data_IF_844636965918
#
_entry.id   IF_844636965918
#
_cell.length_a   1.000
_cell.length_b   1.000
_cell.length_c   1.000
_cell.angle_alpha   90.00
_cell.angle_beta   90.00
_cell.angle_gamma   90.00
#
_symmetry.space_group_name_H-M   'P 1'
#
loop_
_entity.id
_entity.type
_entity.pdbx_description
1 polymer ?
#
# COMPACT_ATOMS: atom_id res chain seq x y z
N UNK A 1 74.83 -74.77 -25.68
CA UNK A 1 73.95 -74.29 -26.17
C UNK A 1 74.27 -72.20 -25.70
N UNK A 2 74.64 -71.31 -26.13
CA UNK A 2 74.52 -69.67 -25.28
C UNK A 2 73.34 -69.81 -25.00
N UNK A 3 73.27 -68.46 -23.67
CA UNK A 3 71.76 -68.19 -22.86
C UNK A 3 70.81 -67.33 -23.85
N UNK A 4 70.01 -67.22 -23.85
CA UNK A 4 68.98 -66.58 -25.03
C UNK A 4 69.98 -65.08 -24.63
N UNK A 5 70.15 -63.71 -25.15
CA UNK A 5 70.26 -62.43 -24.88
C UNK A 5 72.07 -62.26 -25.26
N UNK A 6 72.31 -63.28 -25.56
CA UNK A 6 73.89 -64.02 -25.59
C UNK A 6 74.50 -62.75 -26.92
N UNK A 7 75.31 -61.76 -26.64
CA UNK A 7 75.70 -60.90 -27.96
C UNK A 7 76.90 -61.17 -28.11
N UNK A 8 77.50 -62.62 -27.73
CA UNK A 8 78.99 -62.65 -27.90
C UNK A 8 79.04 -63.14 -29.88
N UNK A 9 80.72 -63.32 -30.44
CA UNK A 9 80.53 -62.88 -31.63
C UNK A 9 80.58 -65.16 -31.86
N UNK A 10 79.94 -65.70 -30.65
CA UNK A 10 80.09 -67.48 -30.85
C UNK A 10 78.67 -67.49 -31.94
N UNK A 11 79.06 -68.47 -32.55
CA UNK A 11 78.11 -68.72 -33.88
C UNK A 11 77.11 -69.77 -33.70
N UNK A 12 75.75 -68.82 -33.73
CA UNK A 12 74.49 -69.98 -33.11
C UNK A 12 74.23 -70.78 -33.58
N UNK A 13 73.55 -71.81 -32.84
CA UNK A 13 73.53 -72.54 -33.73
C UNK A 13 72.04 -72.83 -33.29
N UNK A 14 70.97 -73.79 -34.31
CA UNK A 14 70.20 -74.12 -34.39
C UNK A 14 68.96 -73.99 -32.85
N UNK A 15 69.39 -74.23 -31.72
CA UNK A 15 68.84 -74.68 -30.68
C UNK A 15 68.71 -73.18 -29.82
N UNK A 16 69.91 -72.42 -30.30
CA UNK A 16 70.32 -70.99 -29.76
C UNK A 16 68.98 -70.17 -30.61
N UNK A 17 68.42 -70.02 -32.18
CA UNK A 17 68.18 -69.79 -32.75
C UNK A 17 66.51 -69.59 -32.32
N UNK A 18 66.02 -71.02 -32.37
CA UNK A 18 64.49 -71.76 -31.63
C UNK A 18 64.34 -71.14 -30.47
N UNK A 19 65.31 -71.35 -29.28
CA UNK A 19 64.55 -70.80 -28.31
C UNK A 19 64.92 -69.26 -28.08
N UNK A 20 65.39 -68.45 -28.81
CA UNK A 20 65.23 -66.82 -29.05
C UNK A 20 64.14 -66.33 -29.29
N UNK A 21 64.06 -67.59 -30.62
CA UNK A 21 62.66 -66.81 -31.75
C UNK A 21 61.17 -67.26 -30.45
N UNK A 22 61.31 -68.39 -29.82
CA UNK A 22 60.44 -69.18 -28.96
C UNK A 22 60.33 -67.79 -27.79
N UNK A 23 61.31 -67.44 -27.46
CA UNK A 23 61.20 -66.55 -26.41
C UNK A 23 60.48 -65.10 -26.82
N UNK A 24 60.63 -64.73 -28.01
CA UNK A 24 59.93 -63.62 -28.87
C UNK A 24 58.63 -63.55 -29.03
N UNK A 25 58.22 -65.03 -29.20
CA UNK A 25 56.73 -65.15 -29.64
C UNK A 25 55.91 -65.73 -28.50
N UNK A 26 56.89 -66.14 -27.12
CA UNK A 26 56.13 -65.82 -26.19
C UNK A 26 56.04 -64.83 -25.85
N UNK A 27 56.41 -63.89 -25.76
CA UNK A 27 56.12 -62.43 -24.69
C UNK A 27 54.60 -61.56 -25.85
N UNK A 28 54.16 -62.31 -26.75
CA UNK A 28 52.81 -62.21 -27.12
C UNK A 28 51.76 -62.61 -26.35
N UNK A 29 51.03 -62.21 -26.60
CA UNK A 29 49.57 -62.80 -25.88
C UNK A 29 49.38 -63.44 -26.85
N UNK A 30 48.88 -64.90 -26.37
CA UNK A 30 48.71 -66.57 -26.77
C UNK A 30 47.54 -66.52 -27.98
N UNK A 31 46.98 -66.02 -28.57
CA UNK A 31 46.47 -65.42 -29.66
C UNK A 31 46.85 -64.78 -30.79
N UNK A 32 47.94 -64.45 -30.69
CA UNK A 32 48.69 -63.60 -31.21
C UNK A 32 50.22 -63.84 -31.64
N UNK A 33 50.69 -65.07 -31.08
CA UNK A 33 52.01 -65.80 -31.04
C UNK A 33 52.96 -66.11 -32.95
N UNK A 34 51.81 -66.27 -33.65
CA UNK A 34 52.07 -65.82 -35.43
C UNK A 34 52.36 -65.10 -35.98
N UNK A 35 52.62 -64.93 -36.91
CA UNK A 35 51.97 -63.22 -37.74
C UNK A 35 51.28 -64.39 -38.75
N UNK A 36 50.63 -65.49 -38.97
CA UNK A 36 49.76 -65.31 -39.55
C UNK A 36 48.24 -65.26 -38.86
N UNK A 37 48.54 -65.07 -37.26
CA UNK A 37 47.32 -64.84 -36.04
C UNK A 37 47.39 -63.50 -36.07
N UNK A 38 48.12 -62.54 -36.24
CA UNK A 38 48.17 -60.99 -36.34
C UNK A 38 48.30 -60.70 -37.85
N UNK A 39 47.99 -61.44 -38.47
CA UNK A 39 47.29 -60.84 -39.97
C UNK A 39 45.72 -61.23 -39.82
N UNK A 40 46.03 -62.55 -39.40
CA UNK A 40 44.36 -62.99 -39.55
C UNK A 40 43.26 -61.79 -38.34
N UNK A 41 44.37 -61.25 -37.16
CA UNK A 41 43.43 -60.22 -36.18
C UNK A 41 43.49 -59.01 -36.93
N UNK A 42 44.09 -58.95 -37.97
CA UNK A 42 44.22 -57.54 -38.51
C UNK A 42 43.97 -57.51 -40.05
N UNK A 43 42.73 -58.68 -39.87
CA UNK A 43 42.00 -59.00 -41.18
C UNK A 43 42.34 -59.22 -42.19
N UNK A 44 43.47 -59.51 -42.21
CA UNK A 44 44.53 -60.04 -43.75
C UNK A 44 44.30 -58.70 -44.44
N UNK A 45 44.35 -57.66 -44.29
CA UNK A 45 44.54 -56.59 -45.28
C UNK A 45 45.62 -55.87 -45.41
N UNK A 46 46.53 -56.04 -46.43
CA UNK A 46 47.90 -55.83 -46.38
C UNK A 46 48.03 -54.30 -46.90
N UNK A 47 46.69 -53.84 -46.63
CA UNK A 47 46.97 -52.28 -46.35
C UNK A 47 46.24 -51.80 -45.12
N UNK A 48 46.58 -52.27 -43.96
CA UNK A 48 45.38 -52.57 -43.10
C UNK A 48 45.81 -51.06 -42.61
N UNK A 49 46.99 -50.25 -42.29
CA UNK A 49 47.30 -48.84 -41.83
C UNK A 49 46.55 -47.70 -42.82
N UNK A 50 46.50 -48.49 -43.91
CA UNK A 50 45.59 -47.11 -44.87
C UNK A 50 44.18 -47.24 -44.76
N UNK A 51 43.67 -49.01 -44.69
CA UNK A 51 42.41 -48.60 -44.29
C UNK A 51 41.97 -48.26 -42.95
N UNK A 52 42.46 -48.52 -42.05
CA UNK A 52 42.14 -47.38 -40.57
C UNK A 52 42.54 -46.20 -40.53
N UNK A 53 43.23 -45.57 -41.56
CA UNK A 53 43.24 -44.42 -41.53
C UNK A 53 42.33 -43.67 -42.17
N UNK A 54 41.52 -44.36 -43.75
CA UNK A 54 40.32 -44.08 -43.95
C UNK A 54 38.93 -44.33 -43.26
N UNK A 55 38.72 -45.53 -42.51
CA UNK A 55 37.97 -45.43 -41.62
C UNK A 55 38.23 -44.12 -40.81
N UNK A 56 39.16 -43.47 -39.90
CA UNK A 56 39.22 -42.73 -39.22
C UNK A 56 38.75 -41.84 -39.89
N UNK A 57 39.18 -40.99 -41.13
CA UNK A 57 38.96 -40.44 -41.71
C UNK A 57 37.74 -39.74 -42.08
N UNK A 58 37.10 -41.02 -42.56
CA UNK A 58 35.66 -40.58 -42.85
C UNK A 58 34.28 -40.56 -41.42
N UNK A 59 35.10 -41.29 -40.38
CA UNK A 59 34.66 -40.93 -38.92
C UNK A 59 35.14 -39.27 -38.22
N UNK A 60 36.10 -38.73 -39.23
CA UNK A 60 36.64 -37.84 -38.49
C UNK A 60 35.75 -36.53 -39.54
N UNK A 61 35.05 -37.01 -40.55
CA UNK A 61 34.64 -36.24 -41.36
C UNK A 61 32.63 -36.01 -41.15
N UNK A 62 32.45 -37.40 -40.27
CA UNK A 62 31.77 -37.35 -39.38
C UNK A 62 31.31 -36.68 -37.94
N UNK A 63 32.28 -36.49 -37.69
CA UNK A 63 32.63 -35.43 -36.72
C UNK A 63 32.60 -34.37 -36.82
N UNK A 64 33.26 -33.74 -37.97
CA UNK A 64 33.57 -32.11 -38.45
C UNK A 64 32.26 -31.73 -38.23
N UNK A 65 31.48 -32.88 -38.42
CA UNK A 65 29.59 -32.15 -38.19
C UNK A 65 29.17 -32.33 -36.96
N UNK A 66 29.97 -32.57 -35.85
CA UNK A 66 29.58 -32.86 -34.59
C UNK A 66 30.24 -31.31 -34.09
N UNK A 67 31.49 -30.62 -34.56
CA UNK A 67 32.54 -29.79 -34.21
C UNK A 67 31.77 -28.69 -34.58
N UNK A 68 30.90 -28.88 -36.07
CA UNK A 68 29.96 -28.00 -36.80
C UNK A 68 29.24 -27.90 -35.98
N UNK A 69 28.56 -28.84 -34.92
CA UNK A 69 27.70 -28.39 -34.41
C UNK A 69 27.11 -27.05 -33.92
N UNK A 70 28.29 -26.46 -33.72
CA UNK A 70 28.25 -24.93 -33.34
C UNK A 70 27.33 -23.91 -34.58
N UNK A 71 27.96 -24.64 -35.92
CA UNK A 71 26.89 -24.36 -36.89
C UNK A 71 25.50 -24.84 -37.74
N UNK A 72 24.69 -26.18 -36.97
CA UNK A 72 23.97 -26.98 -37.33
C UNK A 72 23.14 -25.31 -38.13
N UNK A 73 22.82 -25.79 -39.15
CA UNK A 73 22.00 -24.99 -39.65
C UNK A 73 20.31 -25.89 -39.66
N UNK A 74 20.00 -27.02 -38.87
CA UNK A 74 19.06 -27.56 -38.45
C UNK A 74 19.31 -28.28 -37.56
N UNK A 75 17.85 -28.47 -37.55
CA UNK A 75 17.34 -29.44 -35.81
C UNK A 75 17.70 -30.44 -35.96
N UNK A 76 17.43 -31.73 -35.29
CA UNK A 76 17.20 -32.89 -35.55
C UNK A 76 15.91 -33.23 -36.21
N UNK A 77 14.85 -32.43 -36.40
CA UNK A 77 13.74 -32.34 -36.98
C UNK A 77 14.00 -31.53 -38.34
N UNK A 78 15.06 -31.29 -38.68
CA UNK A 78 15.44 -30.98 -39.74
C UNK A 78 15.01 -29.22 -39.86
N UNK A 79 14.66 -28.39 -39.02
CA UNK A 79 13.81 -27.25 -39.42
C UNK A 79 15.27 -26.69 -39.26
N UNK A 80 15.26 -25.57 -39.70
CA UNK A 80 16.34 -24.37 -40.07
C UNK A 80 16.62 -23.42 -38.54
N UNK A 81 17.38 -23.79 -38.06
CA UNK A 81 17.66 -23.22 -36.67
C UNK A 81 18.07 -21.32 -36.64
N UNK A 82 19.01 -21.31 -37.67
CA UNK A 82 18.64 -19.29 -37.84
C UNK A 82 17.06 -18.82 -37.72
N UNK A 83 16.34 -19.94 -38.85
CA UNK A 83 14.69 -19.79 -39.04
C UNK A 83 13.87 -19.19 -38.25
N UNK A 84 14.03 -20.25 -37.66
CA UNK A 84 13.31 -21.07 -36.43
C UNK A 84 13.22 -21.02 -34.83
N UNK A 85 14.65 -20.69 -34.72
CA UNK A 85 14.82 -20.45 -33.08
C UNK A 85 15.89 -18.76 -33.17
N UNK A 86 15.03 -17.97 -32.31
CA UNK A 86 15.46 -16.88 -31.94
C UNK A 86 17.40 -17.00 -31.94
N UNK A 87 17.57 -15.54 -32.85
CA UNK A 87 19.22 -15.86 -32.30
C UNK A 87 19.77 -15.44 -31.13
N UNK A 88 21.27 -15.31 -30.99
CA UNK A 88 21.79 -14.93 -29.66
C UNK A 88 21.59 -13.65 -29.64
N UNK A 89 21.60 -12.90 -30.44
CA UNK A 89 21.70 -11.61 -30.67
C UNK A 89 20.28 -10.93 -30.17
N UNK A 90 18.99 -11.68 -30.65
CA UNK A 90 17.32 -11.61 -31.09
C UNK A 90 17.42 -11.64 -29.37
N UNK A 91 17.52 -12.87 -28.72
CA UNK A 91 17.38 -13.30 -27.40
C UNK A 91 17.83 -11.86 -26.44
N UNK A 92 19.41 -11.75 -26.67
CA UNK A 92 19.92 -10.98 -26.20
C UNK A 92 19.28 -9.11 -26.23
N UNK A 93 18.93 -8.98 -27.41
CA UNK A 93 18.20 -7.82 -27.30
C UNK A 93 16.81 -7.24 -26.91
N UNK A 94 16.13 -8.80 -26.71
CA UNK A 94 14.68 -8.97 -25.81
C UNK A 94 15.39 -8.96 -24.46
N UNK A 95 16.15 -10.04 -24.26
CA UNK A 95 16.76 -9.88 -22.87
C UNK A 95 17.38 -8.47 -22.13
N UNK A 96 18.00 -7.87 -23.56
CA UNK A 96 18.76 -6.10 -22.68
C UNK A 96 17.32 -5.49 -22.44
N UNK A 97 16.17 -5.50 -23.34
CA UNK A 97 15.37 -4.57 -22.59
C UNK A 97 14.27 -5.24 -21.36
N UNK A 98 14.38 -6.22 -21.20
CA UNK A 98 13.76 -7.08 -20.06
C UNK A 98 14.37 -7.07 -18.64
N UNK A 99 16.08 -7.20 -19.37
CA UNK A 99 16.89 -7.05 -18.21
C UNK A 99 17.44 -5.83 -17.70
N UNK A 100 16.86 -4.40 -18.26
CA UNK A 100 16.72 -3.05 -18.14
C UNK A 100 16.01 -2.75 -16.93
N UNK A 101 14.61 -3.19 -17.29
CA UNK A 101 13.68 -3.36 -15.80
C UNK A 101 13.92 -4.63 -14.81
N UNK A 102 14.35 -5.21 -15.00
CA UNK A 102 14.44 -6.76 -14.32
C UNK A 102 15.89 -5.92 -13.21
N UNK A 103 16.91 -5.27 -14.16
CA UNK A 103 17.96 -5.00 -13.06
C UNK A 103 17.73 -4.08 -12.43
N UNK A 104 16.87 -3.11 -12.78
CA UNK A 104 16.81 -1.70 -12.14
C UNK A 104 15.64 -1.83 -11.14
N UNK A 105 14.57 -2.40 -11.43
CA UNK A 105 13.48 -2.68 -10.45
C UNK A 105 12.43 -1.06 -11.40
N UNK A 106 13.03 -0.11 -11.84
CA UNK A 106 12.37 0.86 -12.07
C UNK A 106 11.37 0.97 -13.44
N UNK A 107 10.08 1.41 -12.67
CA UNK A 107 9.12 1.44 -13.86
C UNK A 107 9.44 2.50 -15.13
N UNK A 108 10.39 3.58 -15.07
CA UNK A 108 10.41 4.06 -15.95
C UNK A 108 11.34 3.32 -17.07
N UNK A 109 11.71 2.52 -16.74
CA UNK A 109 12.38 1.37 -18.01
C UNK A 109 11.56 0.34 -18.83
N UNK A 110 9.93 0.52 -18.38
CA UNK A 110 9.03 0.16 -19.20
C UNK A 110 8.78 1.14 -20.53
N UNK A 111 8.72 0.44 -21.69
CA UNK A 111 7.81 1.33 -22.84
C UNK A 111 6.74 1.31 -22.76
N UNK A 112 5.87 2.38 -23.34
CA UNK A 112 4.42 2.32 -22.79
C UNK A 112 3.46 2.83 -21.58
N UNK A 113 4.35 2.54 -20.95
CA UNK A 113 3.79 3.10 -19.08
C UNK A 113 2.98 3.64 -19.39
N UNK A 114 1.97 3.99 -18.72
CA UNK A 114 0.46 4.64 -18.12
C UNK A 114 1.04 5.43 -17.16
N UNK A 115 0.73 6.70 -16.96
CA UNK A 115 1.25 7.87 -16.37
C UNK A 115 0.91 7.28 -15.20
N UNK A 116 1.50 7.18 -13.74
CA UNK A 116 1.01 7.02 -12.26
C UNK A 116 0.68 8.85 -11.88
N UNK A 117 -0.60 8.50 -11.81
CA UNK A 117 -0.67 9.64 -11.08
C UNK A 117 0.09 10.02 -9.67
N UNK A 118 0.29 11.72 -9.68
CA UNK A 118 0.97 11.92 -8.28
C UNK A 118 0.44 12.95 -7.25
N UNK A 119 -0.87 12.94 -8.17
CA UNK A 119 -1.94 13.73 -7.17
C UNK A 119 -3.34 13.02 -7.34
N UNK A 120 -4.34 12.71 -5.84
CA UNK A 120 -5.31 12.40 -6.40
C UNK A 120 -6.95 13.17 -6.91
N UNK A 121 -6.64 14.21 -7.63
CA UNK A 121 -6.76 15.21 -8.57
C UNK A 121 -6.46 14.34 -9.64
N UNK A 122 -5.86 14.08 -10.41
CA UNK A 122 -5.48 13.13 -11.69
C UNK A 122 -5.77 11.84 -11.85
N UNK A 123 -6.94 11.38 -10.63
CA UNK A 123 -7.89 9.97 -10.31
C UNK A 123 -9.26 10.04 -10.92
N UNK A 124 -10.16 9.36 -11.65
CA UNK A 124 -11.66 9.39 -11.71
C UNK A 124 -11.92 8.76 -10.43
N UNK A 125 -12.45 9.42 -9.47
CA UNK A 125 -13.38 9.17 -8.17
C UNK A 125 -14.71 8.44 -8.70
N UNK A 126 -15.02 7.07 -9.32
CA UNK A 126 -15.91 6.91 -10.25
C UNK A 126 -16.86 6.24 -8.70
N UNK A 127 -16.17 5.52 -7.69
CA UNK A 127 -16.55 4.99 -6.39
C UNK A 127 -17.10 6.32 -5.50
N UNK A 128 -17.48 7.02 -5.78
CA UNK A 128 -18.03 8.46 -5.13
C UNK A 128 -17.35 8.21 -3.83
N UNK A 129 -15.55 7.88 -3.78
CA UNK A 129 -15.01 7.75 -2.26
C UNK A 129 -14.28 9.65 -1.91
N UNK A 130 -14.61 9.69 -0.60
CA UNK A 130 -14.41 10.86 -0.29
C UNK A 130 -13.43 10.98 0.61
N UNK A 131 -12.47 11.14 0.19
CA UNK A 131 -10.66 11.29 1.10
C UNK A 131 -11.44 11.75 2.84
N UNK A 132 -10.96 10.82 3.90
CA UNK A 132 -10.85 11.63 5.37
C UNK A 132 -9.29 12.10 5.57
N UNK A 133 -8.92 13.04 6.39
CA UNK A 133 -7.99 13.40 7.22
C UNK A 133 -7.54 12.15 8.62
N UNK A 134 -6.13 12.58 8.45
CA UNK A 134 -5.70 11.48 9.85
C UNK A 134 -6.85 11.88 10.89
N UNK A 135 -7.78 12.76 11.00
CA UNK A 135 -8.63 13.14 12.21
C UNK A 135 -9.84 11.88 11.77
N UNK A 136 -10.34 11.77 10.81
CA UNK A 136 -11.22 11.07 9.85
C UNK A 136 -12.16 12.24 9.59
N UNK A 137 -11.95 13.32 9.83
CA UNK A 137 -12.55 14.77 8.95
C UNK A 137 -12.45 14.72 7.37
N UNK A 138 -13.71 15.00 6.75
CA UNK A 138 -13.72 15.58 5.59
C UNK A 138 -14.42 17.14 5.50
N UNK A 139 -13.09 17.35 4.42
CA UNK A 139 -13.38 18.97 3.88
C UNK A 139 -13.92 18.90 2.53
N UNK A 140 -14.92 19.98 2.64
CA UNK A 140 -15.79 20.07 1.57
C UNK A 140 -15.42 21.84 1.33
N UNK A 141 -15.09 22.31 0.28
CA UNK A 141 -14.59 23.57 -0.02
C UNK A 141 -15.49 24.03 -0.76
N UNK A 142 -16.81 23.29 -0.89
CA UNK A 142 -17.90 24.03 -1.62
C UNK A 142 -18.92 23.51 -1.05
N UNK A 143 -20.13 23.55 -1.71
CA UNK A 143 -21.56 23.00 -1.55
C UNK A 143 -21.52 21.41 -1.50
N UNK A 144 -22.04 20.98 -0.01
CA UNK A 144 -22.73 19.61 0.14
C UNK A 144 -24.37 19.49 -0.22
N UNK A 145 -24.27 18.58 -1.64
CA UNK A 145 -25.55 18.76 -1.84
C UNK A 145 -26.01 16.95 -1.85
N UNK A 146 -26.56 16.42 -0.75
CA UNK A 146 -27.18 15.49 -0.42
C UNK A 146 -28.68 15.24 0.04
N UNK A 147 -29.10 13.75 -0.09
CA UNK A 147 -30.61 13.95 -0.17
C UNK A 147 -31.32 13.13 1.03
N UNK A 148 -30.07 12.82 2.39
CA UNK A 148 -29.95 13.07 3.51
C UNK A 148 -28.97 13.19 3.86
N UNK A 149 -28.91 13.81 5.26
CA UNK A 149 -27.70 13.48 5.82
C UNK A 149 -28.47 13.13 7.95
N UNK A 150 -27.35 12.18 7.57
CA UNK A 150 -28.01 11.36 9.17
C UNK A 150 -26.58 11.66 10.27
N UNK A 151 -27.01 12.33 11.47
CA UNK A 151 -25.41 12.29 12.06
C UNK A 151 -25.58 11.08 13.45
N UNK A 152 -24.95 10.76 13.67
CA UNK A 152 -24.55 9.88 15.01
C UNK A 152 -24.91 10.73 16.32
N UNK A 153 -24.58 11.42 16.63
CA UNK A 153 -24.63 12.27 17.55
C UNK A 153 -26.48 13.00 17.24
N UNK A 154 -27.09 12.84 18.50
CA UNK A 154 -28.20 13.18 18.67
C UNK A 154 -28.39 13.91 20.17
N UNK A 155 -28.18 15.35 19.80
CA UNK A 155 -27.78 16.46 20.67
C UNK A 155 -28.50 17.78 20.28
N UNK A 156 -27.21 18.87 19.54
CA UNK A 156 -28.48 20.05 19.74
C UNK A 156 -27.79 20.82 18.32
N UNK A 157 -28.78 21.44 17.85
CA UNK A 157 -27.65 22.51 16.23
C UNK A 157 -27.74 23.71 17.25
N UNK A 158 -26.15 23.89 16.69
CA UNK A 158 -25.57 25.16 17.47
C UNK A 158 -25.15 26.31 15.99
N UNK A 159 -24.93 27.45 16.86
CA UNK A 159 -24.22 28.20 15.89
C UNK A 159 -23.11 28.84 16.64
N UNK A 160 -22.13 29.50 16.16
CA UNK A 160 -21.18 30.64 16.46
C UNK A 160 -21.70 32.05 17.00
N UNK A 161 -21.36 32.41 18.40
CA UNK A 161 -22.04 33.60 18.30
C UNK A 161 -20.61 34.62 19.16
N UNK A 162 -20.27 35.63 18.62
CA UNK A 162 -19.56 36.53 18.88
C UNK A 162 -18.87 36.40 20.70
N UNK A 163 -18.16 36.13 21.07
CA UNK A 163 -17.81 36.34 22.60
C UNK A 163 -17.47 37.15 22.96
N UNK A 164 -18.12 37.94 24.17
CA UNK A 164 -18.23 39.08 25.10
C UNK A 164 -17.38 39.07 26.12
N UNK A 165 -17.71 37.73 27.02
CA UNK A 165 -17.21 37.63 27.78
C UNK A 165 -16.76 35.62 28.09
N UNK A 166 -16.54 35.28 29.08
CA UNK A 166 -15.49 33.67 29.65
C UNK A 166 -16.84 33.15 29.56
N UNK A 167 -16.94 31.92 28.99
CA UNK A 167 -18.63 31.23 29.29
C UNK A 167 -18.35 29.93 28.95
N UNK A 168 -19.09 29.13 30.04
CA UNK A 168 -18.65 27.47 30.04
C UNK A 168 -20.02 26.94 29.85
N UNK A 169 -19.52 25.35 29.20
CA UNK A 169 -21.01 24.84 28.43
C UNK A 169 -21.83 24.58 30.09
N UNK A 170 -23.60 24.97 29.49
CA UNK A 170 -24.20 25.54 30.34
C UNK A 170 -24.56 26.61 30.65
N UNK A 171 -23.47 27.32 30.35
CA UNK A 171 -24.23 28.91 30.32
C UNK A 171 -25.22 29.23 29.71
N UNK A 172 -26.64 29.65 30.15
CA UNK A 172 -27.64 30.31 28.95
C UNK A 172 -26.90 31.60 28.72
N UNK A 173 -27.19 32.13 27.34
CA UNK A 173 -26.12 33.04 26.52
C UNK A 173 -27.29 34.45 26.17
N UNK A 174 -26.80 35.64 26.27
CA UNK A 174 -27.44 37.05 25.91
C UNK A 174 -26.90 37.74 24.79
N UNK A 175 -27.26 38.38 24.25
CA UNK A 175 -27.09 39.77 23.54
C UNK A 175 -26.47 40.28 24.83
N UNK A 176 -25.14 41.07 24.38
CA UNK A 176 -24.89 42.38 25.60
C UNK A 176 -25.70 43.36 24.85
N UNK A 177 -25.70 44.35 26.11
CA UNK A 177 -25.98 45.52 25.77
C UNK A 177 -24.87 46.93 25.16
N UNK A 178 -24.40 46.11 24.00
CA UNK A 178 -23.00 47.47 23.09
C UNK A 178 -23.56 47.41 22.03
N UNK A 179 -22.83 48.72 21.51
CA UNK A 179 -22.62 49.12 20.04
C UNK A 179 -22.47 48.00 19.33
N UNK A 180 -21.56 47.00 19.58
CA UNK A 180 -21.12 45.92 19.01
C UNK A 180 -21.95 44.33 19.24
N UNK A 181 -22.12 43.78 18.18
CA UNK A 181 -22.61 42.44 18.53
C UNK A 181 -21.70 41.53 19.78
N UNK A 182 -21.65 41.53 20.15
CA UNK A 182 -21.13 40.57 21.27
C UNK A 182 -22.09 39.90 22.22
N UNK A 183 -21.42 38.11 22.95
CA UNK A 183 -22.77 37.54 23.50
C UNK A 183 -21.84 37.65 25.04
N UNK A 184 -22.90 37.34 25.90
CA UNK A 184 -22.51 37.21 27.82
C UNK A 184 -23.24 36.30 27.90
N UNK A 185 -23.32 36.10 29.48
CA UNK A 185 -23.86 35.07 29.82
C UNK A 185 -25.09 36.02 30.24
N UNK A 186 -25.83 35.52 30.46
CA UNK A 186 -27.73 35.91 30.52
C UNK A 186 -27.88 35.90 32.04
N UNK A 187 -28.59 36.63 32.35
CA UNK A 187 -29.57 37.28 33.83
C UNK A 187 -30.93 37.81 33.68
N UNK A 188 -31.50 37.71 34.38
CA UNK A 188 -32.67 38.05 34.58
C UNK A 188 -33.24 39.54 34.09
N UNK A 189 -32.15 40.33 33.78
CA UNK A 189 -32.25 41.61 33.42
C UNK A 189 -31.94 41.84 31.95
N UNK A 190 -31.18 40.49 31.45
CA UNK A 190 -30.93 40.49 29.95
C UNK A 190 -32.35 40.65 28.76
N UNK A 191 -31.40 41.53 27.82
CA UNK A 191 -32.58 42.25 26.93
C UNK A 191 -33.39 41.24 26.12
N UNK A 192 -32.00 39.98 25.47
CA UNK A 192 -32.08 38.94 24.22
C UNK A 192 -31.49 38.35 24.68
N UNK A 193 -32.09 37.07 25.12
CA UNK A 193 -31.58 35.45 25.27
C UNK A 193 -31.52 34.87 24.03
N UNK A 194 -30.49 34.03 23.94
CA UNK A 194 -30.55 33.60 22.76
C UNK A 194 -30.27 31.98 22.74
N UNK A 195 -29.92 31.73 23.65
CA UNK A 195 -30.04 30.19 23.56
C UNK A 195 -28.46 29.41 24.93
N UNK A 196 -28.06 28.50 24.50
CA UNK A 196 -27.08 27.96 25.93
C UNK A 196 -25.85 27.36 25.33
N UNK A 197 -24.70 27.88 25.98
CA UNK A 197 -23.19 27.64 25.46
C UNK A 197 -23.28 25.68 25.47
N UNK A 198 -22.84 25.10 24.60
CA UNK A 198 -23.03 23.88 24.23
C UNK A 198 -21.34 23.55 23.94
N UNK A 199 -20.86 22.14 24.34
CA UNK A 199 -20.00 21.60 24.10
C UNK A 199 -20.10 20.16 23.47
N UNK A 200 -21.28 19.91 22.98
CA UNK A 200 -21.84 18.05 22.25
C UNK A 200 -22.85 18.59 21.28
N UNK A 201 -22.60 19.52 20.40
CA UNK A 201 -23.51 20.03 19.60
C UNK A 201 -23.34 18.42 18.29
N UNK A 202 -24.20 18.27 17.88
CA UNK A 202 -24.43 17.43 16.94
C UNK A 202 -23.67 18.35 15.14
N UNK A 203 -24.13 19.49 15.17
CA UNK A 203 -24.27 19.97 13.72
C UNK A 203 -23.76 21.59 14.51
N UNK A 204 -22.86 22.59 13.95
CA UNK A 204 -22.41 23.50 14.31
C UNK A 204 -22.29 24.61 12.63
N UNK A 205 -23.06 25.43 13.17
CA UNK A 205 -22.64 26.82 11.70
C UNK A 205 -22.15 27.97 11.89
N UNK A 206 -21.69 29.13 11.41
CA UNK A 206 -21.03 30.32 11.73
C UNK A 206 -19.17 29.70 11.87
N UNK A 207 -18.55 31.22 12.78
CA UNK A 207 -17.35 30.98 13.01
C UNK A 207 -16.74 31.68 11.68
N UNK A 208 -15.07 31.95 11.89
CA UNK A 208 -13.75 32.23 10.61
C UNK A 208 -13.63 30.89 9.94
N UNK A 209 -13.37 30.84 8.83
CA UNK A 209 -12.78 30.55 7.77
C UNK A 209 -11.22 31.36 7.86
N UNK A 210 -10.00 30.07 7.40
CA UNK A 210 -8.79 31.13 6.78
C UNK A 210 -8.67 31.10 5.65
N UNK A 211 -7.68 32.06 5.08
CA UNK A 211 -7.67 32.17 3.74
C UNK A 211 -7.76 31.36 3.01
N UNK A 212 -7.50 29.98 3.09
CA UNK A 212 -8.32 28.69 2.40
C UNK A 212 -9.42 28.16 2.51
N UNK A 213 -10.35 28.63 3.26
CA UNK A 213 -11.39 28.26 3.40
C UNK A 213 -11.94 27.39 4.34
N UNK A 214 -10.47 26.89 5.35
CA UNK A 214 -10.55 25.54 6.50
C UNK A 214 -11.10 26.27 7.94
N UNK A 215 -11.81 25.76 8.42
CA UNK A 215 -12.22 26.11 9.91
C UNK A 215 -11.49 25.60 10.93
N UNK A 216 -10.13 26.62 11.52
CA UNK A 216 -9.63 26.27 13.02
C UNK A 216 -10.52 26.15 14.37
N UNK A 217 -11.10 25.13 14.30
CA UNK A 217 -12.27 24.82 15.46
C UNK A 217 -11.72 25.53 17.18
N UNK A 218 -9.76 25.31 17.02
CA UNK A 218 -9.31 26.00 18.36
C UNK A 218 -9.18 27.48 18.58
N UNK A 219 -8.91 28.07 17.08
CA UNK A 219 -9.52 29.64 17.09
C UNK A 219 -10.51 29.92 17.03
N UNK A 220 -11.36 29.39 16.74
CA UNK A 220 -12.79 29.85 16.48
C UNK A 220 -13.57 30.36 17.56
N UNK A 221 -13.25 29.05 18.69
CA UNK A 221 -13.92 28.83 20.31
C UNK A 221 -12.86 29.55 20.94
N UNK A 222 -12.30 30.47 20.65
CA UNK A 222 -11.63 31.58 21.45
C UNK A 222 -12.50 33.23 21.39
N UNK A 223 -12.74 33.04 20.20
CA UNK A 223 -13.41 34.41 19.82
C UNK A 223 -15.07 34.31 19.84
N UNK A 224 -15.75 32.99 19.81
CA UNK A 224 -17.10 32.61 19.52
C UNK A 224 -17.46 31.81 20.81
N UNK A 225 -18.74 31.73 20.79
CA UNK A 225 -18.99 31.11 21.90
C UNK A 225 -20.43 29.84 20.89
N UNK A 226 -20.30 28.52 21.43
CA UNK A 226 -20.70 27.45 20.57
C UNK A 226 -22.31 27.73 20.91
N UNK A 227 -23.21 28.60 20.52
CA UNK A 227 -24.72 28.14 21.17
C UNK A 227 -25.84 27.63 20.91
N UNK A 228 -26.86 26.41 21.01
CA UNK A 228 -27.43 25.50 21.07
C UNK A 228 -28.83 26.17 20.66
N UNK A 229 -29.32 26.56 19.88
CA UNK A 229 -30.86 27.39 19.14
C UNK A 229 -31.40 25.90 19.30
N UNK A 230 -31.29 24.83 19.16
CA UNK A 230 -32.46 23.95 19.45
C UNK A 230 -31.72 22.58 19.69
N UNK A 231 -32.87 21.47 19.98
CA UNK A 231 -32.26 20.14 20.38
C UNK A 231 -32.00 19.78 22.07
N UNK A 232 -31.42 19.08 22.22
CA UNK A 232 -31.15 18.86 23.61
C UNK A 232 -29.96 18.89 24.31
N UNK A 233 -29.45 19.89 24.96
CA UNK A 233 -28.37 20.23 26.13
C UNK A 233 -28.88 20.66 27.27
N UNK A 234 -27.45 20.62 27.78
CA UNK A 234 -27.23 20.71 29.33
C UNK A 234 -27.39 22.38 29.53
N UNK A 235 -28.31 22.51 30.68
CA UNK A 235 -28.46 24.05 31.35
C UNK A 235 -27.95 24.38 32.72
N UNK A 236 -27.22 25.11 33.28
CA UNK A 236 -26.73 25.31 34.51
C UNK A 236 -28.07 25.88 34.90
N UNK A 237 -28.76 24.85 36.24
CA UNK A 237 -29.50 25.46 36.78
C UNK A 237 -29.88 25.98 38.38
N UNK A 238 -30.02 26.04 38.47
CA UNK A 238 -30.68 26.25 40.35
C UNK A 238 -32.14 26.14 40.51
N UNK A 239 -32.59 25.76 41.55
CA UNK A 239 -33.71 25.18 42.25
C UNK A 239 -34.29 23.89 41.65
N UNK A 240 -34.97 23.28 42.25
CA UNK A 240 -35.74 22.02 41.89
C UNK A 240 -36.20 22.05 40.43
N UNK A 241 -36.18 20.91 39.48
CA UNK A 241 -36.23 20.75 38.32
C UNK A 241 -36.89 19.73 37.97
N UNK A 242 -38.36 20.34 37.11
CA UNK A 242 -39.41 19.23 36.78
C UNK A 242 -39.63 19.11 35.45
N UNK A 243 -39.46 18.02 34.91
CA UNK A 243 -39.91 18.07 33.68
C UNK A 243 -41.26 18.84 33.32
N UNK A 244 -40.84 19.16 32.26
CA UNK A 244 -41.68 19.93 31.40
C UNK A 244 -41.71 21.73 32.02
N UNK A 245 -40.73 22.13 32.77
CA UNK A 245 -41.08 23.13 33.20
C UNK A 245 -39.98 24.34 32.93
N UNK A 246 -40.61 25.40 32.12
CA UNK A 246 -40.02 26.07 31.30
C UNK A 246 -38.64 26.55 32.10
N UNK A 247 -37.52 26.94 31.40
CA UNK A 247 -35.86 27.43 31.90
C UNK A 247 -36.18 29.11 31.91
N UNK A 248 -36.00 30.01 32.43
CA UNK A 248 -35.34 31.44 32.08
C UNK A 248 -34.20 31.41 32.75
N UNK A 249 -33.06 32.76 32.60
CA UNK A 249 -32.05 32.84 33.18
C UNK A 249 -32.55 33.44 34.60
N UNK A 250 -31.64 33.14 35.24
CA UNK A 250 -31.60 33.36 37.02
C UNK A 250 -31.11 34.90 37.49
N UNK A 251 -31.10 35.28 38.78
CA UNK A 251 -29.92 36.53 38.88
C UNK A 251 -28.76 36.20 38.85
N UNK A 252 -28.17 34.90 39.11
CA UNK A 252 -26.80 34.29 38.54
C UNK A 252 -26.82 34.07 37.25
N UNK A 253 -25.15 35.11 36.84
CA UNK A 253 -24.73 34.78 35.26
C UNK A 253 -24.98 33.43 34.56
N UNK A 254 -25.60 33.11 33.68
CA UNK A 254 -25.67 32.11 32.81
C UNK A 254 -26.39 31.08 33.70
N UNK A 255 -26.57 31.32 34.81
CA UNK A 255 -27.54 29.92 35.58
C UNK A 255 -29.38 29.77 35.00
N UNK A 256 -29.18 29.19 34.86
CA UNK A 256 -31.41 29.05 34.75
C UNK A 256 -32.16 28.85 36.16
N UNK A 257 -33.42 29.16 35.65
CA UNK A 257 -34.23 28.78 36.96
C UNK A 257 -35.85 29.00 36.31
N UNK A 258 -36.40 27.98 36.96
CA UNK A 258 -37.75 28.00 37.03
C UNK A 258 -38.46 29.20 36.36
N UNK A 259 -39.37 29.16 35.31
CA UNK A 259 -40.18 30.37 34.99
C UNK A 259 -41.44 30.72 36.18
N UNK A 260 -41.84 31.77 36.34
CA UNK A 260 -42.82 32.31 37.62
C UNK A 260 -43.58 33.06 36.29
N UNK A 261 -44.62 33.81 37.13
CA UNK A 261 -45.38 34.53 36.78
C UNK A 261 -44.34 36.45 36.87
N UNK A 262 -45.03 36.62 35.56
CA UNK A 262 -44.27 37.92 35.50
C UNK A 262 -42.77 37.99 34.75
N UNK A 263 -42.20 36.80 34.23
CA UNK A 263 -41.38 36.38 33.48
C UNK A 263 -41.69 36.61 32.44
N UNK A 264 -40.78 37.10 31.09
CA UNK A 264 -41.17 37.43 29.98
C UNK A 264 -40.87 35.72 29.03
N UNK A 265 -41.67 35.40 28.51
CA UNK A 265 -42.07 34.14 27.71
C UNK A 265 -40.68 34.08 26.64
N UNK A 266 -40.30 35.37 26.20
CA UNK A 266 -39.37 35.84 25.22
C UNK A 266 -37.68 35.70 25.50
N UNK A 267 -37.91 34.86 26.97
CA UNK A 267 -36.39 34.60 27.84
C UNK A 267 -36.52 33.31 27.91
N UNK A 268 -37.28 32.57 27.69
CA UNK A 268 -37.48 30.83 27.65
C UNK A 268 -36.51 30.47 26.57
N UNK A 269 -35.58 29.80 27.38
CA UNK A 269 -34.68 28.89 26.76
C UNK A 269 -34.39 27.61 26.19
N UNK A 270 -35.84 27.12 27.34
CA UNK A 270 -36.29 25.64 26.87
C UNK A 270 -36.85 24.96 27.78
N UNK A 271 -37.23 23.35 27.77
CA UNK A 271 -37.93 22.72 28.85
C UNK A 271 -37.21 21.85 29.12
N UNK A 272 -37.27 21.86 30.44
CA UNK A 272 -36.48 20.78 31.20
C UNK A 272 -37.46 19.26 30.88
N UNK A 273 -36.39 18.20 30.40
CA UNK A 273 -36.22 16.80 29.50
C UNK A 273 -36.23 15.91 31.10
N UNK A 274 -35.19 16.06 31.86
CA UNK A 274 -35.64 15.14 33.08
C UNK A 274 -35.60 15.73 33.93
N UNK A 275 -36.34 15.82 34.97
CA UNK A 275 -36.63 16.35 36.75
C UNK A 275 -35.23 16.10 37.80
N UNK A 276 -35.35 16.59 38.70
CA UNK A 276 -34.35 16.36 39.81
C UNK A 276 -35.00 16.98 40.82
N UNK A 277 -34.58 16.48 41.90
CA UNK A 277 -35.06 17.32 43.38
C UNK A 277 -33.88 18.09 43.90
N UNK A 278 -32.84 17.95 43.89
CA UNK A 278 -31.59 19.06 43.86
C UNK A 278 -31.93 20.28 44.14
N UNK A 279 -31.42 21.65 44.99
CA UNK A 279 -31.87 22.82 44.92
C UNK A 279 -30.80 23.83 44.74
N UNK A 280 -28.97 23.38 44.94
CA UNK A 280 -27.96 23.82 44.25
C UNK A 280 -27.66 23.77 42.76
N UNK A 281 -26.90 24.73 42.21
CA UNK A 281 -26.63 24.56 41.07
C UNK A 281 -25.96 23.57 40.07
N UNK A 282 -26.59 23.11 39.27
CA UNK A 282 -26.21 21.72 38.53
C UNK A 282 -26.67 21.90 36.88
N UNK A 283 -25.81 20.92 36.46
CA UNK A 283 -26.53 20.94 34.84
C UNK A 283 -27.89 19.77 34.58
N UNK A 284 -28.41 20.55 34.08
CA UNK A 284 -29.96 20.00 33.80
C UNK A 284 -30.18 19.91 32.71
N UNK A 285 -30.61 18.57 31.96
CA UNK A 285 -30.72 18.36 30.55
C UNK A 285 -32.13 19.42 30.05
N UNK A 286 -32.33 20.22 29.32
CA UNK A 286 -33.42 21.33 28.79
C UNK A 286 -33.31 20.59 27.15
N UNK A 287 -35.04 20.74 26.71
CA UNK A 287 -35.40 20.87 25.61
C UNK A 287 -35.05 22.37 24.89
N UNK A 288 -34.03 22.68 24.08
CA UNK A 288 -33.98 23.81 23.24
C UNK A 288 -35.40 23.98 22.46
N UNK A 289 -36.11 25.12 22.12
CA UNK A 289 -36.64 25.22 21.23
C UNK A 289 -36.87 26.95 21.22
N UNK A 290 -36.37 27.72 20.08
CA UNK A 290 -37.23 28.69 19.65
C UNK A 290 -38.49 28.48 19.73
N UNK A 291 -38.82 29.83 20.02
CA UNK A 291 -40.33 30.17 19.73
C UNK A 291 -40.75 30.77 18.30
#
# INVERSE_FOLDING_TARGET
TAAVGNNSQLIANTAFVQAAVAALVASAPGTLDTLKELAAALGNDPNFATTITNLIADKLDKTANAVSATKAAQDGNGNNIVNTYATKNEVNGGITNLAKVASTGSYNDLLNRPTIPSKTSQLTNDSNYVAKDAGGNVTIAGTLTAAKVVNAYYNDYAEFFPRGEASEPGDIIALADTEKESYVKATKGSVMVVGIHSDEYAQIIGGETDENGNVDIEMVLQKYIPVALAGRVHVKYYGMAKAGMKVVPSEIPGVGRAFVDGDKEENVVGRIVEGDTFQNVRKVKVMVRRQ
#
